data_IF_456016443966
#
_entry.id   IF_456016443966
#
_cell.length_a   1.000
_cell.length_b   1.000
_cell.length_c   1.000
_cell.angle_alpha   90.00
_cell.angle_beta   90.00
_cell.angle_gamma   90.00
#
_symmetry.space_group_name_H-M   'P 1'
#
loop_
_entity.id
_entity.type
_entity.pdbx_description
1 polymer ?
#
# COMPACT_ATOMS: atom_id res chain seq x y z
N UNK A 1 -34.03 -41.09 -82.73
CA UNK A 1 -33.14 -39.66 -82.92
C UNK A 1 -33.39 -38.78 -82.07
N UNK A 2 -35.05 -38.13 -81.83
CA UNK A 2 -34.92 -36.76 -81.18
C UNK A 2 -35.48 -36.93 -79.48
N UNK A 3 -35.32 -38.08 -79.14
CA UNK A 3 -35.55 -38.06 -77.51
C UNK A 3 -34.41 -38.33 -76.92
N UNK A 4 -33.10 -38.95 -77.38
CA UNK A 4 -31.78 -39.33 -77.33
C UNK A 4 -30.99 -37.66 -76.87
N UNK A 5 -31.30 -36.74 -78.16
CA UNK A 5 -30.81 -35.41 -77.96
C UNK A 5 -31.63 -34.86 -76.56
N UNK A 6 -32.81 -34.72 -76.76
CA UNK A 6 -33.65 -34.52 -75.59
C UNK A 6 -32.80 -34.90 -74.12
N UNK A 7 -32.50 -36.01 -73.90
CA UNK A 7 -31.65 -36.46 -72.81
C UNK A 7 -30.70 -36.19 -72.45
N UNK A 8 -30.11 -36.09 -73.53
CA UNK A 8 -28.86 -35.22 -74.09
C UNK A 8 -28.51 -33.85 -73.16
N UNK A 9 -29.29 -32.79 -73.57
CA UNK A 9 -29.70 -31.57 -73.59
C UNK A 9 -29.92 -31.44 -71.86
N UNK A 10 -31.29 -32.08 -71.57
CA UNK A 10 -31.25 -32.53 -69.76
C UNK A 10 -29.97 -32.68 -69.15
N UNK A 11 -29.53 -33.61 -69.48
CA UNK A 11 -27.69 -34.37 -68.30
C UNK A 11 -27.56 -33.14 -68.08
N UNK A 12 -26.72 -32.54 -69.77
CA UNK A 12 -25.90 -30.66 -69.62
C UNK A 12 -26.19 -29.98 -68.85
N UNK A 13 -27.81 -29.42 -68.91
CA UNK A 13 -28.35 -28.36 -67.89
C UNK A 13 -28.09 -28.46 -66.83
N UNK A 14 -28.55 -30.17 -66.34
CA UNK A 14 -28.41 -30.70 -65.15
C UNK A 14 -26.70 -30.27 -64.49
N UNK A 15 -25.82 -31.10 -64.97
CA UNK A 15 -24.64 -30.62 -64.49
C UNK A 15 -24.21 -29.18 -64.54
N UNK A 16 -24.73 -28.31 -65.43
CA UNK A 16 -23.98 -26.79 -65.34
C UNK A 16 -24.94 -26.28 -64.13
N UNK A 17 -26.01 -26.78 -63.56
CA UNK A 17 -26.60 -26.12 -62.63
C UNK A 17 -25.98 -26.77 -61.00
N UNK A 18 -25.65 -28.04 -61.00
CA UNK A 18 -24.79 -28.44 -59.87
C UNK A 18 -23.73 -28.08 -59.73
N UNK A 19 -22.82 -28.26 -60.76
CA UNK A 19 -21.19 -27.03 -61.40
C UNK A 19 -21.65 -25.71 -60.84
N UNK A 20 -22.67 -24.68 -61.00
CA UNK A 20 -23.37 -23.38 -60.69
C UNK A 20 -23.26 -23.50 -59.05
N UNK A 21 -24.10 -24.43 -58.31
CA UNK A 21 -24.69 -24.42 -57.16
C UNK A 21 -23.55 -24.77 -56.40
N UNK A 22 -22.50 -25.85 -56.84
CA UNK A 22 -21.31 -26.21 -56.21
C UNK A 22 -20.08 -24.97 -55.72
N UNK A 23 -19.75 -24.47 -56.95
CA UNK A 23 -19.13 -23.23 -57.15
C UNK A 23 -19.68 -22.20 -55.75
N UNK A 24 -20.76 -21.46 -56.17
CA UNK A 24 -21.92 -20.98 -55.26
C UNK A 24 -21.05 -21.17 -53.81
N UNK A 25 -21.69 -22.17 -53.23
CA UNK A 25 -21.05 -22.98 -52.00
C UNK A 25 -19.87 -22.97 -51.72
N UNK A 26 -18.95 -23.55 -52.78
CA UNK A 26 -17.61 -23.37 -52.08
C UNK A 26 -16.70 -22.23 -52.30
N UNK A 27 -17.63 -20.92 -52.87
CA UNK A 27 -16.99 -19.66 -52.39
C UNK A 27 -17.74 -18.83 -51.09
N UNK A 28 -18.61 -19.21 -50.41
CA UNK A 28 -19.19 -19.60 -49.61
C UNK A 28 -18.58 -19.70 -48.19
N UNK A 29 -18.07 -21.22 -48.65
CA UNK A 29 -17.42 -21.75 -47.65
C UNK A 29 -16.17 -21.31 -47.00
N UNK A 30 -15.60 -21.05 -48.24
CA UNK A 30 -14.02 -20.37 -48.44
C UNK A 30 -14.05 -18.76 -47.84
N UNK A 31 -15.50 -18.14 -47.61
CA UNK A 31 -15.21 -16.59 -47.48
C UNK A 31 -15.16 -17.26 -45.78
N UNK A 32 -16.55 -18.24 -45.14
CA UNK A 32 -16.60 -18.46 -43.79
C UNK A 32 -15.34 -19.32 -43.24
N UNK A 33 -14.20 -19.38 -43.57
CA UNK A 33 -13.09 -20.42 -43.65
C UNK A 33 -12.20 -19.03 -43.26
N UNK A 34 -11.81 -18.15 -44.04
CA UNK A 34 -11.20 -17.14 -43.99
C UNK A 34 -11.76 -16.32 -42.66
N UNK A 35 -13.09 -15.78 -42.41
CA UNK A 35 -13.51 -15.16 -41.48
C UNK A 35 -12.97 -15.65 -40.05
N UNK A 36 -13.69 -17.47 -40.23
CA UNK A 36 -12.78 -18.11 -38.88
C UNK A 36 -11.21 -18.13 -38.47
N UNK A 37 -10.91 -18.08 -39.58
CA UNK A 37 -9.19 -18.19 -39.76
C UNK A 37 -8.79 -16.54 -38.91
N UNK A 38 -9.54 -15.52 -39.86
CA UNK A 38 -8.94 -14.12 -38.96
C UNK A 38 -9.36 -13.90 -37.54
N UNK A 39 -10.86 -14.62 -36.96
CA UNK A 39 -11.06 -14.51 -35.89
C UNK A 39 -10.40 -15.25 -35.20
N UNK A 40 -9.90 -16.56 -35.36
CA UNK A 40 -8.99 -17.18 -34.63
C UNK A 40 -7.92 -16.83 -34.42
N UNK A 41 -6.96 -16.44 -35.45
CA UNK A 41 -5.79 -15.13 -35.64
C UNK A 41 -5.82 -14.46 -34.28
N UNK A 42 -7.18 -13.24 -34.46
CA UNK A 42 -7.52 -12.46 -33.59
C UNK A 42 -7.78 -13.14 -32.11
N UNK A 43 -7.81 -13.55 -31.90
CA UNK A 43 -7.98 -14.74 -30.72
C UNK A 43 -6.65 -14.89 -29.77
N UNK A 44 -6.23 -15.61 -30.60
CA UNK A 44 -4.51 -16.06 -30.31
C UNK A 44 -3.55 -14.85 -30.14
N UNK A 45 -3.54 -14.22 -31.07
CA UNK A 45 -3.19 -12.63 -30.47
C UNK A 45 -3.18 -12.11 -29.43
N UNK A 46 -4.44 -11.70 -29.05
CA UNK A 46 -4.57 -11.20 -27.90
C UNK A 46 -4.39 -12.52 -27.12
N UNK A 47 -4.74 -13.24 -26.54
CA UNK A 47 -4.34 -14.64 -25.34
C UNK A 47 -2.94 -14.24 -25.27
N UNK A 48 -1.99 -13.97 -26.56
CA UNK A 48 -0.52 -14.22 -26.49
C UNK A 48 0.29 -12.93 -26.06
N UNK A 49 -0.95 -11.67 -26.28
CA UNK A 49 -0.24 -10.63 -25.90
C UNK A 49 -0.68 -10.38 -24.18
N UNK A 50 -1.84 -10.89 -23.88
CA UNK A 50 -2.24 -11.06 -22.47
C UNK A 50 -1.24 -12.20 -21.53
N UNK A 51 -0.56 -13.29 -22.26
CA UNK A 51 -0.30 -14.20 -21.39
C UNK A 51 1.25 -13.39 -21.47
N UNK A 52 1.79 -12.51 -22.44
CA UNK A 52 2.99 -11.64 -22.30
C UNK A 52 3.20 -10.75 -21.45
N UNK A 53 1.88 -10.31 -21.22
CA UNK A 53 1.67 -8.70 -20.43
C UNK A 53 1.72 -9.74 -18.85
N UNK A 54 1.31 -10.95 -19.01
CA UNK A 54 1.05 -11.60 -17.15
C UNK A 54 2.68 -12.20 -16.90
N UNK A 55 3.03 -12.75 -17.74
CA UNK A 55 4.58 -12.76 -17.45
C UNK A 55 5.37 -11.78 -16.94
N UNK A 56 5.26 -10.46 -18.05
CA UNK A 56 6.49 -9.05 -17.61
C UNK A 56 5.72 -9.05 -15.87
N UNK A 57 4.40 -9.02 -15.87
CA UNK A 57 4.24 -8.29 -14.66
C UNK A 57 4.38 -9.55 -13.13
N UNK A 58 4.15 -10.44 -13.57
CA UNK A 58 4.49 -11.50 -12.83
C UNK A 58 6.43 -11.29 -12.49
N UNK A 59 7.38 -11.31 -13.33
CA UNK A 59 8.68 -11.45 -13.65
C UNK A 59 8.94 -9.77 -12.63
N UNK A 60 7.82 -8.89 -12.95
CA UNK A 60 8.13 -7.56 -12.08
C UNK A 60 7.78 -7.82 -10.23
N UNK A 61 6.93 -8.76 -9.87
CA UNK A 61 6.85 -8.85 -9.02
C UNK A 61 7.59 -9.47 -7.91
N UNK A 62 8.34 -10.46 -8.78
CA UNK A 62 9.37 -11.41 -8.03
C UNK A 62 10.91 -10.39 -8.22
N UNK A 63 11.32 -9.74 -9.15
CA UNK A 63 12.31 -9.46 -9.44
C UNK A 63 12.27 -7.39 -8.23
N UNK A 64 11.16 -7.25 -8.03
CA UNK A 64 11.49 -5.83 -7.89
C UNK A 64 10.34 -5.78 -6.52
N UNK A 65 9.54 -6.39 -6.85
CA UNK A 65 8.45 -6.08 -5.51
C UNK A 65 8.64 -7.24 -4.40
N UNK A 66 8.85 -8.24 -4.64
CA UNK A 66 9.33 -8.87 -3.25
C UNK A 66 10.41 -8.71 -2.46
N UNK A 67 11.73 -8.41 -3.35
CA UNK A 67 13.14 -7.90 -2.40
C UNK A 67 12.23 -6.57 -1.72
N UNK A 68 11.97 -5.54 -1.69
CA UNK A 68 11.05 -4.33 -1.16
C UNK A 68 9.89 -4.98 -0.06
N UNK A 69 8.85 -5.83 -0.55
CA UNK A 69 8.48 -6.20 0.44
C UNK A 69 9.05 -6.82 1.41
N UNK A 70 10.50 -8.09 1.16
CA UNK A 70 10.95 -8.40 2.10
C UNK A 70 11.48 -7.24 3.41
N UNK A 71 12.25 -6.27 2.48
CA UNK A 71 12.77 -5.10 3.23
C UNK A 71 11.92 -4.32 4.29
N UNK A 72 10.51 -4.37 3.50
CA UNK A 72 9.45 -3.70 4.57
C UNK A 72 9.10 -4.47 5.55
N UNK A 73 8.90 -5.60 5.50
CA UNK A 73 8.44 -6.89 7.15
C UNK A 73 9.29 -6.47 7.67
N UNK A 74 10.98 -6.97 7.57
CA UNK A 74 12.09 -6.23 8.83
C UNK A 74 12.11 -4.82 9.30
N UNK A 75 11.66 -4.03 8.34
CA UNK A 75 11.47 -2.48 9.02
C UNK A 75 10.55 -2.84 9.72
N UNK A 76 9.09 -3.48 9.57
CA UNK A 76 7.71 -3.50 10.33
C UNK A 76 8.00 -4.05 11.21
N UNK A 77 9.18 -5.10 11.61
CA UNK A 77 9.24 -5.57 13.05
C UNK A 77 10.02 -3.97 13.67
N UNK A 78 10.72 -3.74 13.35
CA UNK A 78 11.48 -2.93 13.80
C UNK A 78 10.96 -1.48 14.42
N UNK A 79 10.25 -1.16 13.28
CA UNK A 79 8.92 0.13 13.91
C UNK A 79 7.95 -0.81 14.79
N UNK A 80 7.58 -2.05 15.00
CA UNK A 80 7.01 -2.52 16.05
C UNK A 80 7.93 -2.17 17.19
N UNK A 81 8.62 -2.93 17.02
CA UNK A 81 9.82 -2.84 18.36
C UNK A 81 9.76 -1.80 18.95
N UNK A 82 9.80 -0.35 18.55
CA UNK A 82 10.19 0.57 18.62
C UNK A 82 8.63 1.42 19.45
N UNK A 83 7.55 1.18 18.70
CA UNK A 83 6.10 1.60 19.29
C UNK A 83 5.93 0.61 20.70
N UNK A 84 6.25 -0.77 21.18
CA UNK A 84 5.90 -1.21 22.14
C UNK A 84 7.14 -0.96 23.39
N UNK A 85 8.10 -0.36 22.43
CA UNK A 85 9.36 -0.11 23.57
C UNK A 85 8.77 1.63 24.01
N UNK A 86 8.18 2.34 23.54
CA UNK A 86 7.75 3.28 24.23
C UNK A 86 6.92 3.30 24.98
N UNK A 87 5.56 1.82 24.52
CA UNK A 87 4.62 1.92 25.23
C UNK A 87 5.33 1.51 26.82
N UNK A 88 6.12 0.79 27.19
CA UNK A 88 6.98 0.29 28.28
C UNK A 88 7.21 0.91 28.61
N UNK A 89 8.30 1.99 27.84
CA UNK A 89 8.76 3.20 29.16
C UNK A 89 8.28 4.31 29.31
N UNK A 90 6.80 4.66 28.81
CA UNK A 90 6.00 4.61 29.62
C UNK A 90 5.48 4.40 30.44
N UNK A 91 4.99 3.35 30.73
CA UNK A 91 4.76 1.94 31.53
C UNK A 91 5.42 1.56 32.89
N UNK A 92 6.78 2.41 32.50
CA UNK A 92 7.47 2.13 34.19
C UNK A 92 8.48 3.88 34.18
N UNK A 93 7.19 4.75 33.89
CA UNK A 93 7.82 5.78 34.38
C UNK A 93 9.15 6.63 33.44
N UNK A 94 9.86 5.76 32.41
CA UNK A 94 11.04 6.04 32.47
C UNK A 94 11.19 7.22 30.88
N UNK A 95 10.02 7.46 30.81
CA UNK A 95 9.56 8.04 29.13
C UNK A 95 9.94 9.99 29.52
N UNK A 96 10.61 10.61 30.06
CA UNK A 96 11.09 11.97 30.37
C UNK A 96 11.18 12.52 28.98
N UNK A 97 10.59 14.09 28.81
CA UNK A 97 9.80 15.16 28.31
C UNK A 97 11.21 15.03 27.53
N UNK A 98 12.85 15.00 27.78
CA UNK A 98 13.82 15.14 26.74
C UNK A 98 13.70 14.21 25.48
N UNK A 99 13.26 13.08 26.21
CA UNK A 99 13.15 12.05 25.03
C UNK A 99 12.78 12.26 23.59
N UNK A 100 12.21 13.53 23.62
CA UNK A 100 11.69 13.93 21.69
C UNK A 100 12.36 14.95 21.33
N UNK A 101 13.71 15.10 21.63
CA UNK A 101 14.52 16.48 21.34
C UNK A 101 15.29 15.81 19.83
N UNK A 102 15.48 16.48 19.15
CA UNK A 102 16.95 16.38 17.81
C UNK A 102 17.51 15.91 18.49
N UNK A 103 18.39 16.51 19.19
CA UNK A 103 19.84 16.01 19.85
C UNK A 103 20.23 14.75 20.25
N UNK A 104 19.09 14.13 21.05
CA UNK A 104 18.62 12.75 21.68
C UNK A 104 18.91 12.07 20.60
N UNK A 105 19.66 11.18 20.52
CA UNK A 105 19.86 9.70 19.75
C UNK A 105 18.85 8.80 19.55
N UNK A 106 17.85 8.61 20.75
CA UNK A 106 16.98 7.82 21.03
C UNK A 106 15.35 8.59 19.69
N UNK A 107 15.53 9.84 19.54
CA UNK A 107 14.97 10.39 18.85
C UNK A 107 15.02 10.29 17.30
N UNK A 108 16.35 10.71 17.18
CA UNK A 108 16.30 10.34 15.72
C UNK A 108 16.02 8.79 15.21
N UNK A 109 16.66 7.62 16.22
CA UNK A 109 16.17 6.47 16.03
C UNK A 109 15.54 6.10 15.79
N UNK A 110 14.14 7.14 16.36
CA UNK A 110 12.85 6.63 16.71
C UNK A 110 12.15 7.24 15.00
N UNK A 111 12.39 8.10 14.62
CA UNK A 111 12.25 8.84 13.42
C UNK A 111 12.42 7.70 12.49
N UNK A 112 13.34 7.56 12.34
CA UNK A 112 14.16 6.61 10.98
C UNK A 112 13.52 5.29 11.21
N UNK A 113 13.09 4.75 12.61
CA UNK A 113 12.02 3.35 12.53
C UNK A 113 10.79 3.47 12.42
N UNK A 114 10.38 4.76 12.70
CA UNK A 114 8.55 5.29 12.15
C UNK A 114 8.37 5.17 10.65
N UNK A 115 9.66 5.93 10.00
CA UNK A 115 9.63 6.51 8.54
C UNK A 115 10.21 5.39 7.61
N UNK A 116 11.26 4.79 7.87
CA UNK A 116 11.77 3.66 6.93
C UNK A 116 10.67 2.99 6.55
N UNK A 117 9.63 2.45 7.08
CA UNK A 117 9.42 1.58 6.34
C UNK A 117 7.73 2.55 5.19
N UNK A 118 7.60 3.80 5.40
CA UNK A 118 7.46 4.43 4.92
C UNK A 118 7.27 4.79 3.46
N UNK A 119 9.18 5.03 3.62
CA UNK A 119 9.92 5.12 2.22
C UNK A 119 10.18 3.88 1.72
N UNK A 120 10.05 2.56 2.19
CA UNK A 120 10.49 1.59 1.27
C UNK A 120 9.09 1.42 0.30
N UNK A 121 7.55 1.55 1.23
CA UNK A 121 6.76 1.64 0.71
C UNK A 121 6.00 2.78 -0.69
N UNK A 122 6.84 3.78 -0.19
CA UNK A 122 6.70 4.81 -1.78
C UNK A 122 7.95 4.39 -2.70
N UNK A 123 8.68 2.91 -2.37
CA UNK A 123 9.72 2.70 -3.50
C UNK A 123 8.86 1.69 -4.14
N UNK A 124 7.99 0.97 -3.17
CA UNK A 124 7.07 0.10 -3.97
C UNK A 124 6.00 0.39 -5.13
N UNK A 125 5.01 1.56 -4.04
CA UNK A 125 4.32 2.18 -4.74
C UNK A 125 5.09 2.99 -6.28
N UNK A 126 5.98 3.09 -6.84
CA UNK A 126 6.77 3.49 -8.02
C UNK A 126 7.39 2.68 -9.00
N UNK A 127 6.72 1.34 -8.38
CA UNK A 127 7.09 0.05 -8.81
C UNK A 127 5.70 -0.58 -9.26
N UNK A 128 4.92 -0.77 -8.97
CA UNK A 128 3.79 -1.58 -9.17
C UNK A 128 2.40 -0.52 -9.86
N UNK A 129 1.93 -1.22 -10.91
CA UNK A 129 1.04 -0.59 -11.65
C UNK A 129 -0.27 -1.76 -10.99
N UNK A 130 -1.30 -1.19 -11.77
CA UNK A 130 -2.77 -1.61 -12.07
C UNK A 130 -2.74 -3.03 -12.42
N UNK A 131 -2.01 -3.41 -12.98
CA UNK A 131 -2.00 -5.06 -13.47
C UNK A 131 -1.38 -6.01 -12.73
N UNK A 132 -0.76 -5.73 -11.80
CA UNK A 132 0.17 -6.44 -11.18
C UNK A 132 -0.64 -6.89 -9.64
N UNK A 133 -2.15 -6.01 -9.20
CA UNK A 133 -3.10 -6.07 -8.20
C UNK A 133 -3.97 -7.18 -9.14
N UNK A 134 -4.23 -7.68 -10.74
CA UNK A 134 -5.31 -8.49 -10.82
C UNK A 134 -4.79 -9.84 -10.75
N UNK A 135 -2.95 -10.13 -11.31
CA UNK A 135 -2.51 -11.02 -10.88
C UNK A 135 -2.59 -12.18 -9.86
N UNK A 136 -2.13 -10.98 -8.45
CA UNK A 136 -2.29 -11.73 -7.64
C UNK A 136 -2.91 -11.06 -6.19
N UNK A 137 -4.43 -12.09 -5.48
CA UNK A 137 -5.06 -10.83 -4.59
C UNK A 137 -4.28 -10.70 -3.59
N UNK A 138 -3.22 -10.88 -2.91
CA UNK A 138 -2.49 -10.92 -1.63
C UNK A 138 -1.79 -9.51 -1.84
N UNK A 139 -1.19 -9.36 -3.05
CA UNK A 139 -0.11 -7.88 -3.53
C UNK A 139 -1.51 -7.08 -3.30
N UNK A 140 -2.32 -7.37 -3.76
CA UNK A 140 -3.71 -6.00 -3.21
C UNK A 140 -3.73 -5.49 -2.07
N UNK A 141 -4.05 -6.64 -1.43
CA UNK A 141 -4.45 -6.82 0.26
C UNK A 141 -3.27 -6.22 1.21
N UNK A 142 -1.77 -6.17 0.83
CA UNK A 142 -0.84 -6.02 1.09
C UNK A 142 -0.76 -4.33 1.07
N UNK A 143 -0.50 -3.91 -0.22
CA UNK A 143 -0.85 -2.99 -1.23
C UNK A 143 -1.30 -1.87 -0.43
N UNK A 144 -2.66 -2.44 -0.07
CA UNK A 144 -4.05 -1.80 0.97
C UNK A 144 -3.82 -1.48 2.29
N UNK A 145 -2.75 -2.48 2.89
CA UNK A 145 -2.30 -1.91 4.41
C UNK A 145 -0.98 -1.06 4.06
N UNK A 146 -0.28 -1.23 3.49
CA UNK A 146 0.67 -0.51 2.91
C UNK A 146 0.42 1.61 2.88
N UNK A 147 -1.08 1.64 2.16
CA UNK A 147 -1.53 2.78 2.04
C UNK A 147 -1.73 3.04 3.17
N UNK A 148 -2.58 2.64 3.86
CA UNK A 148 -3.57 2.75 4.86
C UNK A 148 -2.51 3.06 6.28
N UNK A 149 -1.28 2.18 6.17
CA UNK A 149 0.01 2.95 6.98
C UNK A 149 0.12 4.55 6.21
N UNK A 150 0.59 4.74 5.09
CA UNK A 150 1.06 5.87 4.58
C UNK A 150 0.05 6.33 5.08
N UNK A 151 -0.95 6.76 4.56
CA UNK A 151 -2.05 7.87 4.73
C UNK A 151 -2.58 7.94 5.88
N UNK A 152 -2.15 7.20 7.03
CA UNK A 152 -2.71 7.72 8.48
C UNK A 152 -1.98 8.72 9.16
N UNK A 153 -1.13 9.35 8.60
CA UNK A 153 -0.71 9.90 9.47
C UNK A 153 -1.41 11.89 9.05
N UNK A 154 -2.41 11.67 8.12
CA UNK A 154 -3.49 12.55 8.03
C UNK A 154 -4.63 12.82 8.21
N UNK A 155 -4.89 11.52 8.98
CA UNK A 155 -6.12 11.35 9.46
C UNK A 155 -6.59 11.32 11.33
N UNK A 156 -6.30 12.10 11.71
CA UNK A 156 -5.74 12.51 12.86
C UNK A 156 -7.36 13.19 13.25
N UNK A 157 -7.69 14.08 12.61
CA UNK A 157 -9.20 14.27 12.68
C UNK A 157 -10.25 13.11 13.05
N UNK A 158 -9.71 12.57 11.74
CA UNK A 158 -11.14 10.71 11.98
C UNK A 158 -10.60 10.13 13.27
N UNK A 159 -9.51 9.93 13.67
CA UNK A 159 -8.98 9.37 14.64
C UNK A 159 -9.64 10.24 16.15
N UNK A 160 -9.45 11.52 16.17
CA UNK A 160 -9.54 11.77 17.66
C UNK A 160 -11.35 11.87 17.64
N UNK A 161 -12.15 11.90 16.83
CA UNK A 161 -13.76 11.64 17.03
C UNK A 161 -13.80 10.32 17.84
N UNK A 162 -12.98 9.40 17.82
CA UNK A 162 -13.26 7.82 18.47
C UNK A 162 -12.61 7.72 19.77
N UNK A 163 -12.20 9.33 20.53
CA UNK A 163 -11.28 9.30 21.67
C UNK A 163 -12.79 10.19 22.82
N UNK A 164 -12.86 9.63 23.84
CA UNK A 164 -13.94 10.21 24.51
C UNK A 164 -13.18 11.26 25.20
N UNK A 165 -14.06 12.38 25.23
CA UNK A 165 -13.68 13.54 26.16
C UNK A 165 -12.20 14.36 25.47
N UNK A 166 -12.13 14.40 24.15
CA UNK A 166 -11.17 15.38 23.69
C UNK A 166 -12.06 16.07 22.83
N UNK A 167 -11.28 16.97 23.24
CA UNK A 167 -11.43 18.93 22.17
C UNK A 167 -10.94 18.94 21.59
N UNK A 168 -11.06 18.64 20.14
CA UNK A 168 -9.90 18.55 19.21
C UNK A 168 -10.27 19.22 18.43
N UNK A 169 -8.93 19.98 17.53
CA UNK A 169 -9.04 21.13 16.81
C UNK A 169 -7.50 20.68 15.18
N UNK A 170 -8.39 20.61 14.43
CA UNK A 170 -7.49 20.29 13.04
C UNK A 170 -7.21 21.44 12.28
N UNK A 171 -7.42 22.63 13.21
CA UNK A 171 -7.15 23.71 12.17
C UNK A 171 -5.60 24.48 12.77
N UNK A 172 -4.37 23.80 12.13
CA UNK A 172 -3.31 25.11 12.85
C UNK A 172 -3.09 26.43 13.32
N UNK A 173 -4.50 27.08 12.26
CA UNK A 173 -4.42 28.49 12.74
C UNK A 173 -5.56 29.01 13.80
N UNK A 174 -6.21 28.34 14.59
CA UNK A 174 -7.03 28.67 15.84
C UNK A 174 -6.32 29.42 17.27
N UNK A 175 -6.65 30.58 17.05
CA UNK A 175 -6.15 31.28 18.38
C UNK A 175 -6.26 30.81 19.62
N UNK A 176 -5.38 30.00 19.91
CA UNK A 176 -5.86 29.42 21.31
C UNK A 176 -6.36 30.51 22.48
N UNK A 177 -7.27 31.01 22.60
CA UNK A 177 -7.92 31.43 24.21
C UNK A 177 -8.00 30.49 25.04
N UNK A 178 -8.26 29.20 25.22
CA UNK A 178 -8.28 28.26 25.89
C UNK A 178 -6.85 28.07 26.39
N UNK A 179 -6.20 28.14 27.49
CA UNK A 179 -4.68 27.40 28.17
C UNK A 179 -4.18 25.86 27.13
N UNK A 180 -3.03 26.18 27.14
CA UNK A 180 -2.32 25.16 25.97
C UNK A 180 -2.66 23.84 26.54
N UNK A 181 -3.12 23.72 27.89
CA UNK A 181 -3.26 22.81 28.40
C UNK A 181 -4.64 22.18 28.36
N UNK A 182 -5.64 22.87 27.27
CA UNK A 182 -6.87 22.29 27.74
C UNK A 182 -7.59 21.77 26.29
N UNK A 183 -6.95 22.20 25.05
CA UNK A 183 -6.90 21.84 24.14
C UNK A 183 -5.89 21.21 23.17
N UNK A 184 -6.78 20.02 22.67
CA UNK A 184 -5.37 19.39 21.61
C UNK A 184 -5.55 19.41 20.28
N UNK A 185 -4.83 20.17 20.05
CA UNK A 185 -4.25 20.61 18.55
C UNK A 185 -3.74 19.54 17.91
N UNK A 186 -3.62 19.59 16.65
CA UNK A 186 -3.07 19.11 15.21
C UNK A 186 -1.75 17.99 15.75
N UNK A 187 -2.28 16.73 15.87
CA UNK A 187 -1.54 15.83 16.16
C UNK A 187 -1.25 15.23 14.69
N UNK A 188 -1.56 15.23 13.35
CA UNK A 188 -1.23 14.47 12.37
C UNK A 188 -0.30 15.24 11.73
N UNK A 189 0.20 14.57 10.32
CA UNK A 189 0.92 15.44 9.54
C UNK A 189 0.21 15.42 8.31
N UNK A 190 0.05 16.65 7.15
CA UNK A 190 -0.13 16.61 5.80
C UNK A 190 0.36 15.38 5.42
N UNK A 191 -0.20 15.48 3.99
CA UNK A 191 0.22 14.40 3.31
C UNK A 191 1.63 14.66 2.84
N UNK A 192 1.65 15.84 2.18
CA UNK A 192 2.34 16.69 1.55
C UNK A 192 3.99 16.54 2.43
N UNK A 193 3.61 16.92 3.47
CA UNK A 193 5.08 16.81 4.16
C UNK A 193 5.22 15.50 4.89
N UNK A 194 4.45 14.12 4.82
CA UNK A 194 5.10 12.65 5.21
C UNK A 194 5.70 12.59 3.63
N UNK A 195 5.60 13.56 2.67
CA UNK A 195 6.10 12.95 1.41
C UNK A 195 7.46 13.00 1.13
N UNK A 196 7.62 14.69 1.53
CA UNK A 196 9.00 15.82 1.79
C UNK A 196 9.77 14.69 2.77
N UNK A 197 9.04 14.12 3.87
CA UNK A 197 9.73 13.57 5.01
C UNK A 197 10.61 12.16 4.54
N UNK A 198 9.42 11.53 4.23
CA UNK A 198 10.03 10.17 3.37
C UNK A 198 11.04 10.33 2.42
N UNK A 199 11.37 11.02 1.62
CA UNK A 199 11.89 11.52 0.40
C UNK A 199 13.54 11.64 0.64
N UNK A 200 13.00 11.79 2.50
CA UNK A 200 14.69 12.19 3.24
C UNK A 200 15.37 10.60 3.28
N UNK A 201 14.78 9.87 3.34
CA UNK A 201 15.07 8.67 3.44
C UNK A 201 15.94 7.73 1.78
N UNK A 202 15.35 8.16 0.77
CA UNK A 202 15.34 7.81 -0.02
C UNK A 202 16.63 8.54 -0.90
N UNK A 203 17.66 7.46 -1.36
CA UNK A 203 18.89 7.82 -1.72
C UNK A 203 18.46 8.86 -3.59
N UNK A 204 19.55 10.00 -4.05
CA UNK A 204 19.54 10.28 -4.96
C UNK A 204 20.15 9.71 -5.80
N UNK A 205 20.57 8.80 -5.83
CA UNK A 205 21.02 8.01 -7.04
C UNK A 205 20.30 7.99 -8.15
N UNK A 206 21.01 8.25 -9.45
CA UNK A 206 20.71 8.68 -10.49
C UNK A 206 19.93 7.22 -10.77
N UNK A 207 20.91 6.04 -10.50
CA UNK A 207 21.17 5.08 -11.25
C UNK A 207 19.79 3.65 -10.50
N UNK A 208 19.78 4.05 -9.05
CA UNK A 208 19.39 3.27 -7.90
C UNK A 208 18.74 3.94 -6.82
N UNK A 209 17.21 4.28 -6.51
CA UNK A 209 16.53 4.70 -5.62
C UNK A 209 16.85 3.28 -4.60
N UNK A 210 17.20 3.92 -3.37
CA UNK A 210 17.26 2.76 -2.24
C UNK A 210 16.65 3.99 -0.69
N UNK A 211 16.52 2.55 -0.17
CA UNK A 211 16.10 3.47 1.40
C UNK A 211 17.65 4.08 1.98
N UNK A 212 17.63 4.56 2.48
CA UNK A 212 19.17 4.79 2.82
C UNK A 212 18.87 4.37 4.49
N UNK A 213 20.73 3.48 4.83
CA UNK A 213 21.37 3.05 6.15
C UNK A 213 20.73 4.21 7.48
N UNK A 214 20.74 3.58 8.47
CA UNK A 214 20.77 4.16 9.76
C UNK A 214 21.97 5.65 9.83
N UNK A 215 22.94 5.07 9.38
CA UNK A 215 24.32 5.62 9.46
C UNK A 215 24.04 7.19 8.53
N UNK A 216 24.08 6.91 6.99
CA UNK A 216 23.60 7.84 6.11
C UNK A 216 22.62 8.99 6.42
N UNK A 217 21.26 8.33 7.13
CA UNK A 217 20.90 9.42 8.09
C UNK A 217 21.04 10.14 8.87
N UNK A 218 21.76 9.42 9.69
CA UNK A 218 22.69 10.72 10.90
C UNK A 218 23.54 11.46 10.32
N UNK A 219 24.03 11.41 9.09
CA UNK A 219 25.01 11.82 8.59
C UNK A 219 24.20 13.09 7.88
N UNK A 220 22.81 12.84 7.00
CA UNK A 220 22.09 13.37 6.55
C UNK A 220 21.56 14.95 7.75
N UNK A 221 21.35 14.21 9.23
CA UNK A 221 21.13 15.03 10.22
C UNK A 221 22.41 16.41 10.60
N UNK A 222 23.28 15.74 10.02
CA UNK A 222 24.43 16.31 10.71
C UNK A 222 25.45 17.10 9.62
N UNK A 223 24.68 17.06 8.56
CA UNK A 223 25.05 17.59 6.99
C UNK A 223 24.31 19.48 7.72
N UNK A 224 24.16 20.40 8.18
CA UNK A 224 23.59 21.43 9.04
C UNK A 224 22.68 21.73 7.51
N UNK A 225 22.15 21.24 6.57
CA UNK A 225 20.91 21.46 5.25
C UNK A 225 19.74 22.21 5.79
N UNK A 226 19.18 23.04 5.58
CA UNK A 226 18.38 23.62 6.11
C UNK A 226 17.51 23.08 5.57
N UNK A 227 16.96 22.42 4.35
CA UNK A 227 15.91 21.99 3.79
C UNK A 227 15.91 20.57 4.35
N UNK A 228 17.13 20.00 4.83
CA UNK A 228 16.63 18.40 6.19
C UNK A 228 16.38 18.94 7.11
N UNK A 229 16.49 19.89 7.64
CA UNK A 229 16.38 20.24 9.26
C UNK A 229 14.78 21.31 8.90
N UNK A 230 14.07 21.76 8.00
CA UNK A 230 12.93 21.96 7.84
C UNK A 230 11.97 21.21 7.54
N UNK A 231 12.35 19.67 6.59
CA UNK A 231 11.21 18.67 6.30
C UNK A 231 11.24 18.05 7.79
N UNK A 232 12.60 17.87 8.42
CA UNK A 232 12.35 16.84 9.43
C UNK A 232 11.63 17.64 10.89
N UNK A 233 11.44 19.12 11.20
CA UNK A 233 10.99 20.04 12.00
C UNK A 233 9.50 19.69 12.53
N UNK A 234 9.18 19.11 10.83
CA UNK A 234 7.35 18.70 10.94
C UNK A 234 7.56 17.29 11.57
N UNK A 235 8.32 16.55 11.44
CA UNK A 235 7.76 15.22 12.24
C UNK A 235 8.50 15.66 13.83
N UNK A 236 9.33 16.19 13.88
CA UNK A 236 9.77 17.02 15.06
C UNK A 236 8.49 17.44 15.84
N UNK A 237 8.34 18.22 15.67
CA UNK A 237 6.76 18.66 15.76
C UNK A 237 5.63 17.62 16.82
N UNK A 238 5.39 16.64 15.43
CA UNK A 238 4.85 15.76 15.86
C UNK A 238 5.26 15.03 17.22
N UNK A 239 5.92 14.85 17.25
CA UNK A 239 6.75 13.89 18.52
C UNK A 239 7.42 14.71 19.74
N UNK A 240 7.43 15.97 19.64
CA UNK A 240 7.99 17.01 20.76
C UNK A 240 6.73 17.08 22.07
N UNK A 241 7.85 16.53 23.37
CA UNK A 241 7.14 16.88 24.42
C UNK A 241 5.94 15.23 24.09
N UNK A 242 6.11 13.99 23.48
CA UNK A 242 4.59 13.16 23.04
C UNK A 242 4.75 12.30 25.14
N UNK A 243 3.87 12.28 25.07
CA UNK A 243 3.08 11.28 26.19
C UNK A 243 1.94 10.77 25.46
N UNK A 244 1.56 9.54 26.22
CA UNK A 244 0.58 8.65 25.56
C UNK A 244 -1.10 9.65 25.99
N UNK A 245 -0.89 10.12 27.30
CA UNK A 245 -2.02 10.90 28.24
C UNK A 245 -1.84 11.94 27.28
N UNK A 246 -0.60 13.10 26.67
CA UNK A 246 -0.95 14.42 26.21
C UNK A 246 -1.23 14.40 25.18
N UNK A 247 -0.97 13.13 24.24
CA UNK A 247 -0.89 13.21 23.03
C UNK A 247 -1.77 11.85 22.43
N UNK A 248 -3.22 11.82 22.59
CA UNK A 248 -3.86 11.09 22.70
C UNK A 248 -4.13 10.22 21.08
N UNK A 249 -4.27 11.31 20.18
CA UNK A 249 -4.54 11.16 19.13
C UNK A 249 -3.23 10.12 18.11
N UNK A 250 -2.28 10.81 18.77
CA UNK A 250 -1.03 10.19 18.21
C UNK A 250 -0.69 9.12 18.26
N UNK A 251 -0.63 9.02 20.03
CA UNK A 251 -1.13 7.27 20.25
C UNK A 251 -2.09 6.28 19.52
N UNK A 252 -3.08 6.50 19.68
CA UNK A 252 -3.97 5.60 18.81
C UNK A 252 -3.76 5.46 17.54
N UNK A 253 -3.12 6.22 16.90
CA UNK A 253 -2.41 6.72 15.07
C UNK A 253 -1.09 5.26 15.21
N UNK A 254 0.16 5.53 16.30
CA UNK A 254 0.98 4.51 16.60
C UNK A 254 -0.13 3.09 16.82
N UNK A 255 -1.11 3.03 17.48
CA UNK A 255 -1.25 1.92 17.82
C UNK A 255 -2.12 1.16 16.63
N UNK A 256 -2.41 2.01 15.85
CA UNK A 256 -3.04 2.04 14.58
C UNK A 256 -2.10 1.13 13.65
N UNK A 257 -0.84 2.01 13.59
CA UNK A 257 0.31 1.39 12.94
C UNK A 257 0.78 0.19 14.01
N UNK A 258 0.94 0.06 14.70
CA UNK A 258 1.53 -1.50 15.27
C UNK A 258 0.53 -2.38 14.98
N UNK A 259 -0.63 -2.67 14.89
CA UNK A 259 -1.67 -3.76 14.66
C UNK A 259 -1.00 -3.77 13.11
N UNK A 260 -1.68 -2.72 11.96
CA UNK A 260 -1.06 -2.91 10.75
C UNK A 260 0.88 -2.98 10.42
N UNK A 261 1.64 -3.23 10.85
CA UNK A 261 3.06 -3.73 10.79
C UNK A 261 2.83 -4.63 11.44
N UNK A 262 2.40 -5.39 12.63
CA UNK A 262 2.82 -6.74 12.69
C UNK A 262 1.92 -7.79 12.09
N UNK A 263 0.90 -6.97 10.82
CA UNK A 263 0.52 -7.55 9.94
C UNK A 263 1.20 -8.18 8.65
N UNK A 264 1.92 -7.18 8.36
CA UNK A 264 3.03 -7.00 7.78
C UNK A 264 3.88 -7.53 7.89
N UNK A 265 5.04 -7.93 8.73
CA UNK A 265 6.10 -8.56 9.75
C UNK A 265 5.38 -10.30 8.81
N UNK A 266 4.10 -10.25 8.76
CA UNK A 266 3.76 -11.80 8.22
C UNK A 266 3.91 -11.99 6.90
N UNK A 267 4.07 -10.86 5.81
CA UNK A 267 3.46 -11.02 5.03
C UNK A 267 4.86 -12.00 3.64
N UNK A 268 5.86 -12.29 4.36
CA UNK A 268 6.69 -13.41 3.92
C UNK A 268 6.23 -14.92 4.29
N UNK A 269 4.87 -15.07 5.26
CA UNK A 269 4.74 -16.87 5.37
C UNK A 269 3.81 -16.71 4.34
N UNK A 270 4.26 -18.34 4.10
CA UNK A 270 3.06 -18.68 3.22
C UNK A 270 1.75 -19.00 3.71
N UNK A 271 1.46 -18.94 4.88
CA UNK A 271 0.18 -18.72 5.56
C UNK A 271 -0.12 -17.21 5.39
N UNK A 272 0.02 -16.21 4.64
CA UNK A 272 -0.29 -14.89 4.24
C UNK A 272 -2.09 -14.57 5.20
N UNK A 273 -2.38 -13.76 5.69
CA UNK A 273 -3.52 -13.72 6.44
C UNK A 273 -4.72 -13.05 5.28
N UNK A 274 -5.44 -13.92 5.13
CA UNK A 274 -6.79 -13.76 4.10
C UNK A 274 -7.51 -12.59 4.12
N UNK A 275 -7.98 -11.98 3.47
CA UNK A 275 -8.67 -10.90 3.99
C UNK A 275 -10.07 -11.23 4.53
N UNK A 276 -10.58 -12.55 4.40
CA UNK A 276 -11.72 -12.68 5.57
C UNK A 276 -11.42 -13.10 7.60
N UNK A 277 -9.73 -13.40 7.43
CA UNK A 277 -9.01 -13.60 8.96
C UNK A 277 -8.45 -12.12 9.44
N UNK A 278 -8.45 -11.18 8.53
CA UNK A 278 -7.70 -10.04 8.57
C UNK A 278 -8.97 -9.09 10.21
N UNK A 279 -10.25 -9.10 10.16
CA UNK A 279 -11.31 -9.26 11.13
C UNK A 279 -10.76 -9.36 12.15
N UNK A 280 -10.53 -10.38 12.73
CA UNK A 280 -10.23 -11.58 13.70
C UNK A 280 -8.54 -11.26 13.76
N UNK A 281 -7.70 -11.21 13.22
CA UNK A 281 -6.53 -10.82 13.69
C UNK A 281 -6.26 -9.53 14.08
N UNK A 282 -6.69 -8.79 14.04
CA UNK A 282 -6.97 -7.24 14.58
C UNK A 282 -7.71 -7.23 16.00
N UNK A 283 -8.61 -7.99 15.81
CA UNK A 283 -9.17 -8.17 17.12
C UNK A 283 -8.76 -9.37 18.10
N UNK A 284 -7.98 -10.01 17.80
CA UNK A 284 -6.89 -10.83 18.71
C UNK A 284 -5.46 -10.20 18.98
N UNK A 285 -4.94 -9.46 18.25
CA UNK A 285 -3.86 -8.13 17.99
C UNK A 285 -4.25 -7.36 19.55
N UNK A 286 -5.55 -6.34 19.35
CA UNK A 286 -6.07 -5.88 20.46
C UNK A 286 -6.05 -6.56 21.92
N UNK A 287 -6.56 -7.67 21.52
CA UNK A 287 -6.94 -8.57 22.62
C UNK A 287 -5.39 -8.89 23.98
N UNK A 288 -4.72 -9.39 22.66
CA UNK A 288 -3.26 -10.05 23.04
C UNK A 288 -2.65 -8.50 23.89
N UNK A 289 -2.77 -7.68 23.25
CA UNK A 289 -2.27 -5.81 23.55
C UNK A 289 -2.44 -5.48 24.72
N UNK A 290 -3.62 -5.50 25.14
CA UNK A 290 -4.62 -4.61 25.53
C UNK A 290 -3.74 -3.87 27.28
N UNK A 291 -2.98 -5.09 28.04
CA UNK A 291 -2.31 -4.57 28.75
C UNK A 291 -1.01 -3.95 29.06
N UNK A 292 -0.73 -4.03 27.76
CA UNK A 292 0.88 -3.46 27.60
C UNK A 292 0.74 -1.96 26.44
N UNK A 293 -0.27 -1.57 25.73
CA UNK A 293 -0.84 -0.68 24.94
C UNK A 293 -1.14 0.52 25.86
N UNK A 294 -1.64 0.38 27.05
CA UNK A 294 -2.12 1.65 27.35
C UNK A 294 -3.31 2.07 26.73
N UNK A 295 -4.05 1.27 26.16
CA UNK A 295 -5.71 1.65 25.66
C UNK A 295 -6.64 2.68 26.82
N UNK A 296 -5.27 4.00 26.92
CA UNK A 296 -6.43 4.77 27.33
C UNK A 296 -7.85 4.51 27.76
N UNK A 297 -8.97 3.98 28.19
CA UNK A 297 -10.34 4.17 28.34
C UNK A 297 -10.97 4.68 27.19
N UNK A 298 -10.48 3.41 26.21
CA UNK A 298 -11.74 3.18 24.88
C UNK A 298 -12.63 2.70 25.15
N UNK A 299 -13.31 2.67 26.73
CA UNK A 299 -14.69 2.13 26.91
C UNK A 299 -15.35 2.42 25.99
N UNK A 300 -16.82 1.37 25.53
CA UNK A 300 -17.22 1.00 24.76
C UNK A 300 -18.64 1.39 24.72
N UNK A 301 -18.67 2.60 24.17
CA UNK A 301 -20.67 3.48 24.23
C UNK A 301 -21.65 2.75 23.56
N UNK A 302 -21.27 1.29 22.67
CA UNK A 302 -21.80 0.70 22.43
C UNK A 302 -22.52 -0.46 23.01
N UNK A 303 -22.23 -0.47 24.78
CA UNK A 303 -22.36 -1.31 25.63
C UNK A 303 -23.88 -0.87 26.41
N UNK A 304 -24.36 0.13 25.98
CA UNK A 304 -25.42 0.54 26.58
C UNK A 304 -26.92 1.29 25.84
#
# INVERSE_FOLDING_TARGET
MTTEIIIALIGVASSLIVAIYSSLMANRNEKKLELLKSELELNKEERNARRDYEYEAKKRLYQEYEPLLFQLSELSEVALSRIEGIAKNVKDGLLTEQWSKIENNYFKETIYKLFAPLAVIKLIQNKLTIVDFNIESEVSLQYGLMKILYFSYQEDGKISRYINDLEYFEDWKVNHTKSADEVEGRQGIALGEVDKIVDLFISNDENQKRLIDYGEFEDLLDSNSEKVKSRLKTAEKMFLNFHPERKRVLWTLLLSHAAILKILTKSKSKNWISQSELPKFIDNFYDENKEDFYFADIEDKNSQ
#
